data_IF_302758432145
#
_entry.id   IF_302758432145
#
_cell.length_a   1.000
_cell.length_b   1.000
_cell.length_c   1.000
_cell.angle_alpha   90.00
_cell.angle_beta   90.00
_cell.angle_gamma   90.00
#
_symmetry.space_group_name_H-M   'P 1'
#
loop_
_entity.id
_entity.type
_entity.pdbx_description
1 polymer ?
#
# COMPACT_ATOMS: atom_id res chain seq x y z
N UNK A 1 23.39 9.28 -9.89
CA UNK A 1 22.43 10.05 -10.64
C UNK A 1 21.35 8.37 -10.88
N UNK A 2 21.92 6.87 -11.21
CA UNK A 2 21.29 6.09 -11.48
C UNK A 2 20.48 4.97 -10.15
N UNK A 3 20.99 5.03 -9.04
CA UNK A 3 20.17 4.88 -7.77
C UNK A 3 18.75 5.05 -7.06
N UNK A 4 19.12 6.81 -7.68
CA UNK A 4 17.41 7.25 -7.64
C UNK A 4 16.63 6.89 -8.45
N UNK A 5 16.72 6.71 -9.75
CA UNK A 5 15.69 6.49 -11.25
C UNK A 5 15.40 5.08 -10.43
N UNK A 6 16.16 4.32 -10.28
CA UNK A 6 15.91 2.67 -9.78
C UNK A 6 14.80 2.66 -8.50
N UNK A 7 14.87 3.42 -7.38
CA UNK A 7 14.45 3.81 -6.27
C UNK A 7 12.79 4.34 -6.81
N UNK A 8 12.98 5.75 -7.51
CA UNK A 8 11.85 5.86 -8.34
C UNK A 8 10.55 4.41 -8.76
N UNK A 9 11.68 3.77 -9.60
CA UNK A 9 10.72 2.87 -10.42
C UNK A 9 10.13 1.58 -9.80
N UNK A 10 11.25 1.72 -8.42
CA UNK A 10 10.45 0.70 -7.96
C UNK A 10 9.05 1.05 -6.71
N UNK A 11 9.03 2.07 -6.59
CA UNK A 11 8.15 3.26 -5.90
C UNK A 11 6.92 3.03 -6.48
N UNK A 12 7.10 3.66 -8.02
CA UNK A 12 5.75 3.56 -9.34
C UNK A 12 5.16 1.82 -9.35
N UNK A 13 6.34 0.97 -9.02
CA UNK A 13 5.66 -0.47 -8.94
C UNK A 13 4.95 -1.04 -7.81
N UNK A 14 4.69 -0.32 -6.79
CA UNK A 14 4.18 -0.81 -5.75
C UNK A 14 2.97 0.30 -5.88
N UNK A 15 3.27 1.16 -6.36
CA UNK A 15 1.90 1.95 -6.33
C UNK A 15 1.09 1.73 -6.98
N UNK A 16 1.48 1.16 -8.57
CA UNK A 16 0.53 0.59 -9.05
C UNK A 16 -0.16 -0.85 -9.03
N UNK A 17 0.98 -0.73 -8.13
CA UNK A 17 0.25 -2.47 -7.62
C UNK A 17 -1.09 -2.34 -6.36
N UNK A 18 -0.87 -1.29 -5.46
CA UNK A 18 -2.08 -1.14 -4.91
C UNK A 18 -2.96 -0.16 -5.32
N UNK A 19 -2.91 0.39 -6.38
CA UNK A 19 -4.08 1.29 -7.24
C UNK A 19 -4.89 0.46 -8.24
N UNK A 20 -4.49 -0.59 -8.99
CA UNK A 20 -4.90 -1.90 -9.25
C UNK A 20 -6.01 -2.73 -8.23
N UNK A 21 -5.26 -3.10 -7.04
CA UNK A 21 -5.52 -3.72 -5.89
C UNK A 21 -7.38 -3.13 -5.48
N UNK A 22 -7.41 -1.73 -5.50
CA UNK A 22 -8.08 -0.60 -4.73
C UNK A 22 -8.62 0.23 -5.91
N UNK A 23 -8.77 -0.57 -7.27
CA UNK A 23 -9.50 0.23 -8.39
C UNK A 23 -11.00 0.28 -8.65
N UNK A 24 -11.33 1.49 -8.01
CA UNK A 24 -12.65 2.33 -8.18
C UNK A 24 -12.48 3.88 -8.79
N UNK A 25 -13.07 4.34 -9.47
CA UNK A 25 -13.31 5.67 -10.41
C UNK A 25 -13.03 6.65 -9.52
N UNK A 26 -13.54 6.51 -8.29
CA UNK A 26 -12.13 7.31 -7.06
C UNK A 26 -11.29 7.26 -6.77
N UNK A 27 -10.10 6.24 -7.26
CA UNK A 27 -9.29 5.74 -6.37
C UNK A 27 -7.92 6.77 -6.68
N UNK A 28 -7.85 7.71 -5.80
CA UNK A 28 -6.12 8.33 -5.77
C UNK A 28 -4.63 7.31 -4.98
N UNK A 29 -3.71 7.58 -5.87
CA UNK A 29 -2.50 7.08 -5.10
C UNK A 29 -1.52 8.51 -4.62
N UNK A 30 -1.48 8.55 -3.75
CA UNK A 30 -0.02 9.69 -3.16
C UNK A 30 1.07 9.14 -2.58
N UNK A 31 2.34 9.65 -2.62
CA UNK A 31 3.28 9.14 -1.90
C UNK A 31 4.02 10.29 -1.14
N UNK A 32 4.35 10.76 0.52
CA UNK A 32 5.45 11.57 0.79
C UNK A 32 6.40 11.01 1.08
N UNK A 33 7.85 11.41 0.79
CA UNK A 33 8.81 11.06 2.00
C UNK A 33 9.00 12.14 3.04
N UNK A 34 9.56 11.58 4.29
CA UNK A 34 9.93 12.24 5.47
C UNK A 34 10.95 12.70 5.08
N UNK A 35 11.87 13.26 6.33
CA UNK A 35 13.13 13.73 6.40
C UNK A 35 13.79 12.75 6.86
N UNK A 36 13.27 11.56 7.22
CA UNK A 36 14.33 10.42 7.81
C UNK A 36 14.11 9.60 6.59
N UNK A 37 13.84 9.00 5.22
CA UNK A 37 13.68 8.43 4.52
C UNK A 37 12.56 7.65 4.39
N UNK A 38 11.39 7.70 5.36
CA UNK A 38 10.23 7.04 5.08
C UNK A 38 9.50 7.44 3.90
N UNK A 39 8.82 6.27 3.39
CA UNK A 39 8.22 6.55 2.15
C UNK A 39 6.39 6.08 2.88
N UNK A 40 5.69 6.87 2.59
CA UNK A 40 4.07 6.68 2.91
C UNK A 40 3.31 7.22 1.78
N UNK A 41 3.06 5.58 1.51
CA UNK A 41 2.08 5.17 0.10
C UNK A 41 0.60 5.69 0.70
N UNK A 42 -0.22 6.31 0.44
CA UNK A 42 -1.24 6.73 0.53
C UNK A 42 -2.34 6.22 -0.52
N UNK A 43 -2.91 5.38 -0.22
CA UNK A 43 -4.19 5.38 -1.34
C UNK A 43 -5.86 5.42 -1.05
N UNK A 44 -6.23 6.14 -1.57
CA UNK A 44 -7.66 6.40 -0.93
C UNK A 44 -8.86 6.15 -2.19
N UNK A 45 -9.84 5.66 -1.65
CA UNK A 45 -10.71 5.50 -2.45
C UNK A 45 -12.46 5.79 -2.09
N UNK A 46 -13.35 5.84 -2.83
CA UNK A 46 -14.61 5.70 -1.98
C UNK A 46 -15.28 4.13 -2.75
N UNK A 47 -15.70 3.56 -1.02
CA UNK A 47 -16.59 2.22 -0.97
C UNK A 47 -17.64 2.49 -1.03
N UNK A 48 -18.33 1.88 -2.21
CA UNK A 48 -19.85 2.01 -2.91
C UNK A 48 -20.70 1.26 -1.70
N UNK A 49 -21.67 1.77 -0.96
CA UNK A 49 -22.73 1.25 -0.27
C UNK A 49 -23.44 0.56 -0.32
N UNK A 50 -23.34 -0.30 -1.54
CA UNK A 50 -24.32 -1.08 -1.76
C UNK A 50 -24.95 -2.08 -1.06
N UNK A 51 -24.41 -2.28 -0.32
CA UNK A 51 -24.40 -3.56 1.17
C UNK A 51 -25.12 -2.69 2.20
N UNK A 52 -24.85 -1.35 2.56
CA UNK A 52 -24.70 -0.82 3.94
C UNK A 52 -25.44 0.80 3.36
N UNK A 53 -26.63 0.44 4.20
CA UNK A 53 -27.40 1.79 4.29
C UNK A 53 -26.70 3.12 4.88
N UNK A 54 -25.36 3.46 4.49
CA UNK A 54 -24.08 4.70 5.08
C UNK A 54 -23.96 5.28 3.71
N UNK A 55 -23.80 6.80 3.98
CA UNK A 55 -23.52 7.64 2.55
C UNK A 55 -22.38 6.81 2.15
N UNK A 56 -21.81 7.39 0.70
CA UNK A 56 -19.93 6.72 0.61
C UNK A 56 -19.19 7.21 1.31
N UNK A 57 -18.65 6.36 1.93
CA UNK A 57 -17.53 6.33 2.60
C UNK A 57 -15.96 6.23 2.18
N UNK A 58 -15.52 7.45 2.35
CA UNK A 58 -14.29 7.98 1.87
C UNK A 58 -13.30 7.03 2.69
N UNK A 59 -12.54 6.06 1.95
CA UNK A 59 -11.63 5.33 2.92
C UNK A 59 -9.81 5.85 2.24
N UNK A 60 -9.29 5.08 3.05
CA UNK A 60 -7.79 5.82 3.14
C UNK A 60 -6.87 5.00 3.45
N UNK A 61 -5.89 4.30 2.71
CA UNK A 61 -4.90 3.37 3.36
C UNK A 61 -2.98 3.82 3.09
N UNK A 62 -2.88 3.98 4.34
CA UNK A 62 -1.26 4.48 4.34
C UNK A 62 -0.33 3.32 4.24
N UNK A 63 0.45 3.44 3.41
CA UNK A 63 0.98 1.71 3.31
C UNK A 63 2.52 2.60 3.88
N UNK A 64 3.51 2.26 4.98
CA UNK A 64 4.59 2.82 5.05
C UNK A 64 5.48 1.68 5.16
N UNK A 65 6.81 2.36 4.40
CA UNK A 65 8.07 1.77 4.40
C UNK A 65 9.32 2.49 4.62
N UNK A 66 10.07 2.04 5.84
CA UNK A 66 11.12 2.66 6.19
C UNK A 66 12.33 2.75 4.88
N UNK A 67 13.20 3.88 5.12
CA UNK A 67 13.95 3.93 4.23
C UNK A 67 15.11 2.16 3.60
N UNK A 68 15.04 1.81 4.93
CA UNK A 68 15.75 0.04 4.82
C UNK A 68 15.21 -0.95 4.03
N UNK A 69 13.79 -1.05 4.67
CA UNK A 69 12.80 -1.51 4.24
C UNK A 69 12.69 -0.96 2.14
N UNK A 70 12.36 0.04 1.92
CA UNK A 70 12.49 0.55 0.56
C UNK A 70 14.01 -0.17 -0.43
N UNK A 71 14.98 -0.04 0.17
CA UNK A 71 16.03 -0.43 0.12
C UNK A 71 16.44 -2.22 -0.30
N UNK A 72 15.74 -2.55 0.61
CA UNK A 72 15.26 -4.03 1.06
C UNK A 72 14.94 -4.79 -0.23
N UNK A 73 13.37 -4.07 -0.69
CA UNK A 73 12.50 -4.55 -2.02
C UNK A 73 13.24 -3.92 -3.40
N UNK A 74 14.30 -3.00 -3.05
CA UNK A 74 15.37 -2.94 -4.21
C UNK A 74 16.13 -3.53 -4.74
N UNK A 75 16.66 -4.31 -3.78
CA UNK A 75 17.95 -5.50 -3.80
C UNK A 75 17.31 -6.65 -4.50
N UNK A 76 15.73 -7.22 -4.29
CA UNK A 76 15.08 -8.30 -4.77
C UNK A 76 15.67 -8.55 -6.19
N UNK A 77 15.20 -9.58 -6.38
CA UNK A 77 14.87 -9.69 -7.67
C UNK A 77 13.56 -9.48 -8.52
N UNK A 78 13.67 -9.76 -9.65
CA UNK A 78 12.14 -9.33 -10.22
C UNK A 78 11.44 -10.45 -9.76
N UNK A 79 10.99 -11.82 -10.14
CA UNK A 79 10.21 -12.28 -9.57
C UNK A 79 10.10 -12.17 -7.57
N UNK A 80 10.97 -12.44 -7.30
CA UNK A 80 10.58 -11.95 -5.52
C UNK A 80 9.81 -10.65 -5.40
N UNK A 81 10.44 -9.49 -5.84
CA UNK A 81 9.37 -8.22 -6.43
C UNK A 81 7.76 -8.14 -6.56
N UNK A 82 7.43 -9.29 -7.60
CA UNK A 82 6.05 -9.78 -7.97
C UNK A 82 5.70 -10.71 -7.22
N UNK A 83 6.21 -11.40 -6.30
CA UNK A 83 5.31 -12.22 -4.76
C UNK A 83 5.09 -10.87 -3.83
N UNK A 84 6.27 -9.93 -3.46
CA UNK A 84 5.82 -9.21 -2.44
C UNK A 84 4.87 -8.25 -2.62
N UNK A 85 5.21 -7.71 -3.99
CA UNK A 85 3.51 -7.13 -4.29
C UNK A 85 2.04 -7.69 -4.18
N UNK A 86 2.20 -9.29 -4.50
CA UNK A 86 0.63 -9.48 -4.60
C UNK A 86 0.24 -9.99 -3.61
N UNK A 87 1.71 -10.31 -2.20
CA UNK A 87 1.49 -10.56 -0.43
C UNK A 87 0.77 -8.97 0.08
N UNK A 88 1.44 -7.77 -0.33
CA UNK A 88 1.33 -6.76 0.17
C UNK A 88 -0.23 -6.44 0.04
N UNK A 89 -0.22 -6.25 -1.39
CA UNK A 89 -1.79 -6.09 -2.29
C UNK A 89 -3.09 -7.10 -0.58
N UNK A 90 -2.43 -8.36 -0.55
CA UNK A 90 -3.68 -8.70 0.39
C UNK A 90 -3.86 -8.57 1.79
N UNK A 91 -2.52 -8.62 1.98
CA UNK A 91 -2.23 -7.49 3.10
C UNK A 91 -3.13 -6.03 3.48
N UNK A 92 -2.96 -5.20 2.67
CA UNK A 92 -3.57 -4.22 2.35
C UNK A 92 -5.08 -4.48 2.40
N UNK A 93 -5.45 -5.27 1.92
CA UNK A 93 -6.54 -5.24 1.40
C UNK A 93 -7.43 -5.57 3.07
N UNK A 94 -6.92 -6.92 3.48
CA UNK A 94 -6.90 -7.83 4.68
C UNK A 94 -7.48 -6.59 5.94
N UNK A 95 -6.35 -5.28 5.59
CA UNK A 95 -6.20 -4.34 7.03
C UNK A 95 -7.18 -3.17 6.73
N UNK A 96 -7.37 -2.86 5.51
CA UNK A 96 -8.39 -2.07 5.17
C UNK A 96 -9.64 -2.70 5.55
N UNK A 97 -10.43 -3.98 5.10
CA UNK A 97 -11.51 -4.47 5.74
C UNK A 97 -11.47 -4.41 6.87
N UNK A 98 -10.42 -4.84 7.95
CA UNK A 98 -10.43 -4.99 9.20
C UNK A 98 -10.86 -2.92 9.79
N UNK A 99 -10.36 -2.39 9.22
CA UNK A 99 -10.18 -1.19 9.92
C UNK A 99 -11.60 -0.62 9.48
N UNK A 100 -12.76 -0.86 8.24
CA UNK A 100 -13.81 -1.36 8.39
C UNK A 100 -14.92 -1.55 9.19
N UNK A 101 -14.53 -2.64 9.64
CA UNK A 101 -15.71 -3.70 10.58
C UNK A 101 -15.06 -2.71 11.84
N UNK A 102 -14.25 -2.14 12.54
CA UNK A 102 -14.38 -1.35 13.38
C UNK A 102 -14.47 0.04 13.31
N UNK A 103 -14.36 0.88 12.44
CA UNK A 103 -14.78 2.48 11.95
C UNK A 103 -16.28 2.90 12.21
N UNK A 104 -16.13 3.82 13.13
CA UNK A 104 -17.30 4.70 12.80
C UNK A 104 -17.88 4.77 11.61
N UNK A 105 -19.03 5.42 10.80
CA UNK A 105 -19.77 5.11 10.04
C UNK A 105 -19.05 6.04 8.87
N UNK A 106 -18.37 6.81 9.75
CA UNK A 106 -17.91 8.11 8.44
C UNK A 106 -16.28 8.10 7.59
N UNK A 107 -15.34 7.01 8.17
CA UNK A 107 -14.06 6.76 7.32
C UNK A 107 -13.56 5.74 8.05
N UNK A 108 -13.24 5.27 6.77
CA UNK A 108 -12.33 3.67 7.12
C UNK A 108 -10.93 4.06 6.55
N UNK A 109 -10.24 4.42 7.69
CA UNK A 109 -9.10 4.58 7.65
C UNK A 109 -7.79 3.60 8.06
N UNK A 110 -6.90 3.59 7.64
CA UNK A 110 -5.72 2.45 8.25
C UNK A 110 -4.39 3.07 7.98
N UNK A 111 -3.51 1.75 8.91
CA UNK A 111 -2.13 2.40 8.40
C UNK A 111 -1.37 0.61 8.40
N UNK A 112 -0.76 0.85 7.72
CA UNK A 112 0.05 -0.65 7.25
C UNK A 112 1.43 -0.09 7.17
N UNK A 113 2.28 -0.72 8.54
CA UNK A 113 3.76 -0.84 8.53
C UNK A 113 4.64 -1.93 8.10
N UNK A 114 5.28 -1.79 6.93
CA UNK A 114 5.83 -2.61 6.16
C UNK A 114 7.31 -3.06 6.37
N UNK A 115 7.26 -4.64 7.24
CA UNK A 115 8.85 -4.73 7.66
C UNK A 115 9.21 -5.26 6.34
N UNK A 116 11.08 -5.58 6.89
CA UNK A 116 12.25 -6.35 5.82
C UNK A 116 11.53 -7.30 6.14
N UNK A 117 11.15 -8.09 7.26
CA UNK A 117 11.04 -9.76 7.36
C UNK A 117 9.37 -9.81 6.83
N UNK A 118 8.41 -9.20 6.89
CA UNK A 118 7.46 -9.23 6.05
C UNK A 118 7.44 -9.31 4.15
N UNK A 119 8.80 -8.86 3.74
CA UNK A 119 9.02 -8.82 2.00
C UNK A 119 9.57 -9.98 2.55
N UNK A 120 10.58 -10.43 2.91
CA UNK A 120 11.51 -11.37 3.04
C UNK A 120 10.14 -12.69 3.12
N UNK A 121 9.25 -13.09 3.76
CA UNK A 121 8.34 -13.82 4.00
C UNK A 121 7.49 -14.04 2.62
N UNK A 122 7.31 -12.87 2.52
CA UNK A 122 6.34 -12.76 0.95
C UNK A 122 7.57 -13.01 -0.12
N UNK A 123 8.46 -12.94 -0.06
CA UNK A 123 10.00 -13.61 -1.21
C UNK A 123 9.71 -15.02 -1.43
N UNK A 124 9.43 -15.27 -0.04
CA UNK A 124 9.39 -16.98 -0.03
C UNK A 124 8.31 -18.02 -0.37
N UNK A 125 7.50 -17.02 -0.26
CA UNK A 125 5.62 -17.80 -0.91
C UNK A 125 5.99 -17.92 -2.28
#
# INVERSE_FOLDING_TARGET
MKQSIDMQQRLTEIEHALSRRFASPSTSVTHLADSAGRMTIQVSWVESAADMNILDARCALSVVLASRTMSRYASMSTADRVRVRERLCDVAREKARDARRTAPAAACNATLDVSEPMLDEAARA
#
